data_IF_864425313267
#
_entry.id   IF_864425313267
#
_cell.length_a   1.000
_cell.length_b   1.000
_cell.length_c   1.000
_cell.angle_alpha   90.00
_cell.angle_beta   90.00
_cell.angle_gamma   90.00
#
_symmetry.space_group_name_H-M   'P 1'
#
loop_
_entity.id
_entity.type
_entity.pdbx_description
1 polymer ?
#
# COMPACT_ATOMS: atom_id res chain seq x y z
N UNK A 1 5.89 -14.30 5.26
CA UNK A 1 4.78 -13.17 6.09
C UNK A 1 3.50 -13.20 4.92
N UNK A 2 2.37 -12.44 5.23
CA UNK A 2 1.36 -11.83 4.75
C UNK A 2 1.82 -10.37 3.72
N UNK A 3 1.89 -10.28 2.83
CA UNK A 3 2.49 -8.34 2.41
C UNK A 3 1.31 -8.14 1.47
N UNK A 4 1.36 -6.55 1.43
CA UNK A 4 0.64 -5.83 -0.18
C UNK A 4 1.97 -5.71 -0.99
N UNK A 5 1.51 -6.01 -2.23
CA UNK A 5 2.18 -5.87 -3.50
C UNK A 5 1.75 -4.54 -4.54
N UNK A 6 2.07 -3.84 -5.30
CA UNK A 6 1.58 -3.16 -6.28
C UNK A 6 0.92 -4.34 -7.13
N UNK A 7 -0.05 -4.41 -7.86
CA UNK A 7 -0.34 -5.22 -8.99
C UNK A 7 -1.29 -4.21 -9.70
N UNK A 8 -1.00 -4.92 -11.30
CA UNK A 8 -1.54 -4.00 -12.20
C UNK A 8 -2.92 -4.59 -12.87
N UNK A 9 -3.15 -5.99 -11.87
CA UNK A 9 -4.57 -7.02 -12.43
C UNK A 9 -5.59 -5.95 -11.68
N UNK A 10 -6.48 -6.04 -12.61
CA UNK A 10 -7.71 -5.27 -12.63
C UNK A 10 -7.42 -3.45 -12.64
N UNK A 11 -6.27 -2.97 -13.33
CA UNK A 11 -6.03 -1.51 -13.73
C UNK A 11 -6.82 -1.47 -14.65
N UNK A 12 -7.16 -0.17 -14.33
CA UNK A 12 -8.22 0.07 -15.93
C UNK A 12 -9.98 -0.48 -15.53
N UNK A 13 -10.62 -1.07 -14.73
CA UNK A 13 -11.85 -1.47 -14.80
C UNK A 13 -12.70 -0.85 -14.05
N UNK A 14 -12.13 0.54 -13.09
CA UNK A 14 -12.40 1.54 -12.60
C UNK A 14 -12.23 2.67 -13.43
N UNK A 15 -12.87 3.99 -13.70
CA UNK A 15 -12.58 5.39 -14.28
C UNK A 15 -11.41 6.10 -13.26
N UNK A 16 -10.35 6.38 -13.25
CA UNK A 16 -9.77 6.79 -13.30
C UNK A 16 -8.56 6.49 -12.06
N UNK A 17 -8.12 4.65 -12.40
CA UNK A 17 -7.11 3.91 -12.14
C UNK A 17 -5.93 4.38 -12.55
N UNK A 18 -4.94 3.79 -12.00
CA UNK A 18 -3.45 4.89 -12.05
C UNK A 18 -2.44 3.71 -11.95
N UNK A 19 -1.44 3.28 -12.50
CA UNK A 19 -0.26 2.42 -11.71
C UNK A 19 0.70 3.31 -12.03
N UNK A 20 1.34 3.47 -11.52
CA UNK A 20 2.68 4.78 -11.31
C UNK A 20 4.05 3.59 -10.58
N UNK A 21 3.46 3.08 -9.63
CA UNK A 21 4.61 2.06 -9.38
C UNK A 21 5.19 1.16 -9.96
N UNK A 22 6.33 -0.02 -9.18
CA UNK A 22 6.79 -0.73 -9.96
C UNK A 22 5.58 -2.28 -9.79
N UNK A 23 5.53 -3.21 -11.15
CA UNK A 23 4.74 -4.15 -10.76
C UNK A 23 5.42 -5.03 -9.61
N UNK A 24 4.53 -5.63 -8.91
CA UNK A 24 5.45 -6.34 -7.40
C UNK A 24 5.87 -5.81 -6.38
N UNK A 25 6.33 -4.02 -6.38
CA UNK A 25 6.95 -3.80 -5.24
C UNK A 25 5.74 -4.11 -3.89
N UNK A 26 6.53 -4.09 -2.70
CA UNK A 26 5.46 -3.44 -1.62
C UNK A 26 5.60 -2.61 -1.51
N UNK A 27 3.51 -2.09 -1.26
CA UNK A 27 3.12 -1.09 -1.16
C UNK A 27 2.21 -0.82 0.19
N UNK A 28 1.73 -0.02 1.14
CA UNK A 28 1.47 0.46 2.15
C UNK A 28 0.09 1.27 1.79
N UNK A 29 -1.03 0.66 2.41
CA UNK A 29 -2.61 1.28 2.78
C UNK A 29 -2.47 2.23 3.61
N UNK A 30 -1.68 3.13 3.70
CA UNK A 30 -1.54 4.29 4.56
C UNK A 30 -0.85 5.19 3.51
N UNK A 31 -1.40 6.71 3.60
CA UNK A 31 -0.98 7.46 3.09
C UNK A 31 -1.69 9.04 3.71
N UNK A 32 -0.56 10.14 3.36
CA UNK A 32 -1.09 11.25 3.34
C UNK A 32 -1.81 12.08 2.19
N UNK A 33 -3.42 11.99 2.60
CA UNK A 33 -4.39 12.78 1.46
C UNK A 33 -4.20 14.35 1.94
N UNK A 34 -4.96 14.66 0.36
CA UNK A 34 -4.66 16.12 0.32
C UNK A 34 -5.96 16.95 0.28
N UNK A 35 -6.36 17.93 0.09
CA UNK A 35 -7.75 18.37 0.37
C UNK A 35 -8.46 18.29 -0.89
N UNK A 36 -7.80 17.55 -1.72
CA UNK A 36 -9.09 16.72 -2.54
C UNK A 36 -8.59 15.43 -3.56
N UNK A 37 -8.61 14.33 -2.33
CA UNK A 37 -8.40 13.23 -2.80
C UNK A 37 -8.64 12.73 -3.75
N UNK A 38 -10.04 13.05 -3.79
CA UNK A 38 -10.99 12.37 -5.28
C UNK A 38 -10.48 12.51 -6.66
N UNK A 39 -9.80 13.82 -6.92
CA UNK A 39 -9.58 14.56 -8.25
C UNK A 39 -7.92 14.18 -8.22
N UNK A 40 -7.37 14.34 -6.92
CA UNK A 40 -5.86 13.73 -6.92
C UNK A 40 -5.33 12.39 -7.30
N UNK A 41 -6.27 11.51 -6.71
CA UNK A 41 -6.28 10.31 -6.61
C UNK A 41 -5.42 9.59 -5.38
N UNK A 42 -4.75 10.36 -4.41
CA UNK A 42 -4.64 9.92 -3.25
C UNK A 42 -5.56 8.79 -1.98
N UNK A 43 -6.84 9.64 -2.27
CA UNK A 43 -7.75 8.87 -1.32
C UNK A 43 -7.78 7.36 -2.11
N UNK A 44 -7.45 6.81 -3.05
CA UNK A 44 -7.13 5.38 -3.79
C UNK A 44 -5.95 4.99 -4.23
N UNK A 45 -5.14 5.51 -3.73
CA UNK A 45 -3.66 5.30 -4.30
C UNK A 45 -2.92 4.01 -3.12
N UNK A 46 -2.32 3.41 -3.07
CA UNK A 46 -0.89 2.74 -2.66
C UNK A 46 -0.54 3.15 -2.83
N UNK A 47 0.73 4.12 -1.66
CA UNK A 47 2.13 4.26 -2.39
C UNK A 47 3.03 2.79 -2.17
N UNK A 48 3.69 2.56 -2.90
CA UNK A 48 5.09 1.78 -3.10
C UNK A 48 6.32 1.77 -2.14
N UNK A 49 7.01 1.64 -2.13
CA UNK A 49 7.69 1.71 -0.99
C UNK A 49 9.43 1.67 -1.57
N UNK A 50 9.65 1.37 -2.99
CA UNK A 50 10.82 1.69 -3.56
C UNK A 50 10.92 2.83 -4.75
N UNK A 51 9.68 3.03 -5.10
CA UNK A 51 9.36 3.72 -6.37
C UNK A 51 9.06 5.26 -5.47
N UNK A 52 8.22 5.50 -4.39
CA UNK A 52 8.18 6.31 -4.22
C UNK A 52 7.10 7.35 -4.81
N UNK A 53 6.03 6.12 -5.76
CA UNK A 53 4.88 6.34 -6.93
C UNK A 53 3.12 5.30 -6.24
N UNK A 54 2.28 6.08 -6.21
CA UNK A 54 1.20 5.17 -5.84
C UNK A 54 0.40 4.20 -7.29
N UNK A 55 -0.50 3.75 -6.61
CA UNK A 55 -0.92 2.49 -7.64
C UNK A 55 -2.70 2.34 -6.93
N UNK A 56 -3.76 2.07 -8.06
CA UNK A 56 -5.04 1.78 -7.01
C UNK A 56 -5.29 0.93 -6.65
N UNK A 57 -4.75 -0.42 -6.87
CA UNK A 57 -4.64 -2.03 -7.00
C UNK A 57 -3.62 -2.70 -6.24
N UNK A 58 -3.24 -3.05 -5.37
CA UNK A 58 -2.39 -3.89 -4.50
C UNK A 58 -2.96 -5.30 -4.27
N UNK A 59 -2.42 -6.45 -4.25
CA UNK A 59 -2.47 -7.89 -4.09
C UNK A 59 -2.12 -8.15 -2.57
N UNK A 60 -3.12 -8.68 -1.69
CA UNK A 60 -2.47 -9.99 -0.46
C UNK A 60 -1.41 -10.72 -1.01
N UNK A 61 -0.64 -10.90 -0.78
CA UNK A 61 0.66 -12.06 -1.20
C UNK A 61 1.12 -12.72 -0.05
N UNK A 62 1.49 -14.05 -0.17
CA UNK A 62 1.94 -14.55 1.01
C UNK A 62 3.87 -14.58 0.50
N UNK A 63 4.54 -14.14 1.33
CA UNK A 63 6.34 -13.85 0.83
C UNK A 63 7.03 -15.09 2.41
N UNK A 64 6.81 -16.24 2.29
CA UNK A 64 7.61 -16.73 3.46
C UNK A 64 9.30 -16.21 3.39
N UNK A 65 9.69 -15.92 1.98
CA UNK A 65 10.73 -15.50 2.15
C UNK A 65 11.45 -14.49 2.70
N UNK A 66 10.18 -13.53 3.52
CA UNK A 66 10.31 -11.73 3.98
C UNK A 66 10.04 -11.61 5.06
N UNK A 67 10.56 -11.41 6.05
CA UNK A 67 10.96 -11.57 7.24
C UNK A 67 10.10 -9.98 7.80
N UNK A 68 9.31 -10.02 8.88
CA UNK A 68 8.75 -8.88 9.49
C UNK A 68 9.54 -7.53 9.36
N UNK A 69 10.98 -8.03 9.82
CA UNK A 69 11.79 -6.97 10.24
C UNK A 69 12.48 -5.92 9.12
N UNK A 70 12.48 -6.78 7.93
CA UNK A 70 12.65 -6.53 6.48
C UNK A 70 11.60 -5.58 5.79
N UNK A 71 10.28 -5.84 6.13
CA UNK A 71 8.90 -5.09 5.77
C UNK A 71 8.89 -3.85 6.78
N UNK A 72 9.61 -3.82 8.17
CA UNK A 72 9.78 -2.69 9.44
C UNK A 72 11.07 -1.38 8.24
N UNK A 73 11.92 -2.04 8.06
CA UNK A 73 13.06 -1.78 7.15
C UNK A 73 12.68 -1.10 6.46
N UNK A 74 12.01 -1.51 5.19
CA UNK A 74 11.93 -0.90 4.06
C UNK A 74 10.35 -0.28 4.35
N UNK A 75 9.74 -0.04 5.65
CA UNK A 75 8.86 1.13 5.32
C UNK A 75 10.06 1.88 6.04
N UNK A 76 10.81 2.07 6.79
CA UNK A 76 11.46 2.99 7.12
C UNK A 76 12.30 3.71 6.66
N UNK A 77 13.02 3.22 5.31
CA UNK A 77 13.99 3.54 4.13
C UNK A 77 13.02 4.38 3.34
N UNK A 78 11.59 4.05 2.97
CA UNK A 78 10.68 4.75 2.18
C UNK A 78 10.20 5.73 3.04
N UNK A 79 9.46 6.18 3.99
CA UNK A 79 9.34 7.13 4.64
C UNK A 79 9.83 8.46 5.18
N UNK A 80 11.63 7.84 5.47
CA UNK A 80 12.59 8.42 5.52
C UNK A 80 12.92 9.09 3.63
N UNK A 81 12.88 8.41 2.61
CA UNK A 81 13.33 8.45 1.21
C UNK A 81 12.09 9.82 1.17
N UNK A 82 11.11 9.59 1.73
CA UNK A 82 9.81 11.04 1.19
C UNK A 82 9.77 11.89 2.02
N UNK A 83 11.38 12.20 3.24
CA UNK A 83 11.07 13.33 3.89
C UNK A 83 10.55 13.47 5.37
N UNK A 84 9.42 12.32 5.86
CA UNK A 84 8.65 11.89 6.85
C UNK A 84 9.85 12.48 8.24
N UNK A 85 11.08 11.60 8.39
CA UNK A 85 11.84 11.59 9.76
C UNK A 85 12.62 13.33 9.60
N UNK A 86 12.43 14.19 8.64
CA UNK A 86 13.24 15.46 8.50
C UNK A 86 11.83 16.34 9.73
N UNK A 87 10.50 16.07 9.62
CA UNK A 87 9.91 16.28 10.42
C UNK A 87 9.23 15.69 12.03
N UNK A 88 9.67 14.78 12.54
CA UNK A 88 9.51 13.87 13.55
C UNK A 88 10.79 13.35 14.09
N UNK A 89 10.48 13.37 15.45
CA UNK A 89 11.56 13.18 16.44
C UNK A 89 11.51 11.24 16.00
N UNK A 90 12.74 10.18 16.44
CA UNK A 90 12.95 9.36 16.30
C UNK A 90 12.17 8.30 16.84
N UNK A 91 11.42 9.03 18.06
CA UNK A 91 10.25 7.94 18.52
C UNK A 91 9.25 8.49 17.87
N UNK A 92 8.38 9.13 17.12
CA UNK A 92 7.32 9.62 16.30
C UNK A 92 7.65 8.90 14.92
N UNK A 93 8.92 8.63 14.80
CA UNK A 93 9.24 8.61 13.42
C UNK A 93 8.91 6.83 13.34
N UNK A 94 9.54 6.34 14.36
CA UNK A 94 9.19 4.55 14.39
C UNK A 94 7.76 4.21 14.45
N UNK A 95 6.79 5.17 15.69
CA UNK A 95 6.05 5.04 15.77
C UNK A 95 5.01 4.42 14.64
N UNK A 96 5.16 5.59 13.73
CA UNK A 96 4.33 6.56 12.11
C UNK A 96 5.03 4.95 11.33
N UNK A 97 6.04 4.06 11.33
CA UNK A 97 6.50 2.79 10.76
C UNK A 97 6.04 1.99 10.97
N UNK A 98 5.51 1.76 12.24
CA UNK A 98 4.75 0.77 13.18
C UNK A 98 3.65 0.71 12.92
N UNK A 99 2.74 1.94 12.24
CA UNK A 99 1.73 2.03 12.72
C UNK A 99 1.34 1.58 10.72
N UNK A 100 2.01 2.09 10.32
CA UNK A 100 2.03 1.18 8.86
C UNK A 100 2.13 -0.02 8.80
N UNK A 101 3.06 -0.69 9.51
CA UNK A 101 3.03 -2.40 9.67
C UNK A 101 1.73 -2.41 9.88
N UNK A 102 1.47 -2.14 10.83
CA UNK A 102 0.45 -2.84 11.54
C UNK A 102 -1.00 -2.52 10.59
N UNK A 103 -1.12 -1.49 9.91
CA UNK A 103 -2.38 -1.48 8.95
C UNK A 103 -1.67 -2.46 7.84
N UNK A 104 -0.78 -2.76 7.18
CA UNK A 104 -0.39 -3.76 6.16
C UNK A 104 -0.95 -5.25 6.77
N UNK A 105 -0.41 -5.56 7.84
CA UNK A 105 -0.52 -6.66 8.59
C UNK A 105 -2.77 -6.97 8.82
N UNK A 106 -3.12 -5.86 9.23
CA UNK A 106 -4.46 -5.91 9.19
C UNK A 106 -5.17 -6.14 8.12
N UNK A 107 -4.93 -5.50 6.65
CA UNK A 107 -5.24 -5.72 5.22
C UNK A 107 -5.21 -7.37 5.00
N UNK A 108 -4.48 -7.50 5.39
CA UNK A 108 -3.46 -9.18 4.94
C UNK A 108 -4.26 -10.15 5.81
N UNK A 109 -4.44 -9.64 7.16
CA UNK A 109 -5.69 -10.65 8.29
C UNK A 109 -6.49 -10.73 7.71
N UNK A 110 -7.01 -9.35 6.61
CA UNK A 110 -8.77 -9.45 6.28
C UNK A 110 -9.20 -9.99 5.15
N UNK A 111 -7.88 -10.50 4.32
CA UNK A 111 -8.39 -10.78 2.77
C UNK A 111 -7.39 -11.76 2.44
N UNK A 112 -8.11 -13.12 1.66
CA UNK A 112 -7.42 -14.36 1.29
C UNK A 112 -5.84 -14.10 0.38
N UNK A 113 -4.80 -14.50 0.61
CA UNK A 113 -4.02 -14.30 -0.25
C UNK A 113 -4.07 -14.52 -1.70
N UNK A 114 -3.96 -13.96 -2.68
CA UNK A 114 -4.47 -13.88 -4.02
C UNK A 114 -5.64 -13.02 -4.40
N UNK A 115 -6.09 -12.02 -3.15
CA UNK A 115 -7.19 -11.17 -2.86
C UNK A 115 -6.14 -9.64 -3.72
N UNK A 116 -7.09 -9.25 -4.80
CA UNK A 116 -6.64 -7.92 -5.67
C UNK A 116 -7.47 -6.72 -4.68
N UNK A 117 -6.70 -6.06 -3.94
CA UNK A 117 -8.02 -4.75 -3.33
C UNK A 117 -7.51 -3.53 -4.04
N UNK A 118 -8.84 -2.53 -3.69
CA UNK A 118 -8.90 -1.29 -3.83
C UNK A 118 -9.48 -0.80 -2.29
N UNK A 119 -8.71 0.71 -2.37
CA UNK A 119 -9.08 1.52 -1.14
C UNK A 119 -9.35 2.84 -1.43
N UNK A 120 -10.41 3.67 -0.62
CA UNK A 120 -10.95 5.21 -0.61
C UNK A 120 -11.01 5.23 1.24
N UNK A 121 -10.03 6.22 1.58
CA UNK A 121 -9.47 6.94 2.52
C UNK A 121 -8.83 5.80 3.06
N UNK A 122 -9.17 5.41 4.67
CA UNK A 122 -8.35 4.51 5.52
C UNK A 122 -9.47 2.99 5.32
N UNK A 123 -10.54 2.71 3.97
CA UNK A 123 -11.24 1.84 3.83
C UNK A 123 -10.68 1.17 2.84
N UNK A 124 -9.77 -0.42 3.08
CA UNK A 124 -10.07 -1.47 2.21
C UNK A 124 -11.02 -2.20 1.72
N UNK A 125 -10.87 -2.36 0.15
CA UNK A 125 -12.04 -3.29 -0.28
C UNK A 125 -11.22 -4.22 -1.51
N UNK A 126 -12.27 -6.01 -0.80
CA UNK A 126 -11.75 -6.63 -2.61
C UNK A 126 -12.19 -5.99 -3.61
N UNK A 127 -11.21 -5.88 -4.57
CA UNK A 127 -11.41 -5.70 -6.53
C UNK A 127 -12.67 -7.05 -6.71
N UNK A 128 -13.79 -6.44 -7.43
CA UNK A 128 -14.47 -7.16 -7.65
C UNK A 128 -13.28 -7.98 -9.33
N UNK A 129 -13.42 -8.80 -9.01
CA UNK A 129 -12.60 -9.75 -10.54
C UNK A 129 -14.30 -10.44 -11.06
N UNK A 130 -14.01 -9.54 -11.91
CA UNK A 130 -15.06 -10.33 -13.15
C UNK A 130 -15.18 -11.07 -13.51
N UNK A 131 -15.62 -12.66 -12.68
CA UNK A 131 -15.40 -14.02 -13.15
C UNK A 131 -15.73 -14.44 -14.59
N UNK A 132 -15.40 -14.69 -15.43
CA UNK A 132 -15.98 -15.03 -17.02
C UNK A 132 -16.78 -16.52 -16.00
N UNK A 133 -17.83 -17.08 -16.93
CA UNK A 133 -18.08 -17.97 -16.81
C UNK A 133 -17.57 -18.85 -17.68
#
# INVERSE_FOLDING_TARGET
MKVLIATNETQGDHPGDYTWTVEGELVTPVTAECCSPATCGCGRGFPGLASCRATTTAMVVERPDLDPDEVWEALYDSLSRDGWADHLDDTEFEALVDEHLWCIETVCSSFPVGTVVSRWGTKVYSRQVSAAA
#
